data_IF_904475031546
#
_entry.id   IF_904475031546
#
_cell.length_a   1.000
_cell.length_b   1.000
_cell.length_c   1.000
_cell.angle_alpha   90.00
_cell.angle_beta   90.00
_cell.angle_gamma   90.00
#
_symmetry.space_group_name_H-M   'P 1'
#
loop_
_entity.id
_entity.type
_entity.pdbx_description
1 polymer ?
2 non-polymer ?
3 non-polymer ?
4 non-polymer ?
5 non-polymer ?
6 water ?
#
# COMPACT_ATOMS: atom_id res chain seq x y z
N UNK A 1 -18.87 20.48 10.12
CA UNK A 1 -17.63 19.73 10.47
C UNK A 1 -17.17 18.81 9.34
N UNK A 2 -15.89 18.50 9.37
CA UNK A 2 -15.32 17.41 8.59
C UNK A 2 -15.57 16.13 9.39
N UNK A 3 -16.18 15.14 8.76
CA UNK A 3 -16.56 13.93 9.47
C UNK A 3 -15.78 12.75 8.92
N UNK A 4 -15.36 11.84 9.80
CA UNK A 4 -14.83 10.57 9.30
C UNK A 4 -15.87 9.90 8.39
N UNK A 5 -15.45 9.07 7.44
CA UNK A 5 -16.43 8.38 6.60
C UNK A 5 -17.35 7.48 7.43
N UNK A 6 -18.62 7.42 7.06
CA UNK A 6 -19.58 6.59 7.76
C UNK A 6 -19.82 5.43 6.79
N UNK A 7 -19.56 4.21 7.25
CA UNK A 7 -19.60 3.02 6.42
C UNK A 7 -21.06 2.58 6.21
N UNK A 8 -21.44 2.35 4.96
CA UNK A 8 -22.71 1.74 4.63
C UNK A 8 -22.46 0.32 4.11
N UNK A 9 -22.63 -0.69 4.98
CA UNK A 9 -22.38 -2.08 4.61
C UNK A 9 -23.23 -2.58 3.44
N UNK A 10 -24.39 -1.99 3.20
CA UNK A 10 -25.23 -2.47 2.12
C UNK A 10 -24.74 -2.04 0.73
N UNK A 11 -23.72 -1.19 0.69
CA UNK A 11 -23.29 -0.62 -0.58
C UNK A 11 -22.10 -1.35 -1.17
N UNK A 12 -21.99 -2.66 -0.96
CA UNK A 12 -20.87 -3.44 -1.52
C UNK A 12 -21.04 -3.52 -3.03
N UNK A 13 -20.00 -3.15 -3.79
CA UNK A 13 -20.08 -3.20 -5.24
C UNK A 13 -20.06 -4.62 -5.79
N UNK A 14 -20.46 -4.78 -7.07
CA UNK A 14 -20.39 -6.09 -7.68
C UNK A 14 -18.94 -6.60 -7.75
N UNK A 15 -18.78 -7.91 -7.62
CA UNK A 15 -17.50 -8.56 -7.81
C UNK A 15 -17.28 -8.69 -9.31
N UNK A 16 -16.70 -7.66 -9.91
CA UNK A 16 -16.39 -7.70 -11.34
C UNK A 16 -15.07 -7.03 -11.58
N UNK A 17 -14.29 -7.56 -12.52
CA UNK A 17 -12.99 -7.00 -12.83
C UNK A 17 -13.10 -5.92 -13.92
N UNK A 18 -11.98 -5.26 -14.24
CA UNK A 18 -11.91 -4.32 -15.37
C UNK A 18 -12.01 -2.87 -14.92
N UNK A 19 -11.58 -1.91 -15.78
CA UNK A 19 -11.61 -0.50 -15.39
C UNK A 19 -13.04 0.07 -15.36
N UNK A 20 -13.23 1.16 -14.63
CA UNK A 20 -14.52 1.89 -14.59
C UNK A 20 -14.93 2.40 -15.96
N UNK A 21 -13.94 2.76 -16.77
CA UNK A 21 -14.18 3.17 -18.14
C UNK A 21 -13.02 2.72 -19.01
N UNK A 22 -13.23 2.66 -20.33
CA UNK A 22 -12.21 2.03 -21.17
C UNK A 22 -10.84 2.70 -21.12
N UNK A 23 -9.79 1.89 -21.22
CA UNK A 23 -8.41 2.33 -21.00
C UNK A 23 -7.53 1.72 -22.08
N UNK A 24 -6.53 2.50 -22.54
CA UNK A 24 -5.65 2.09 -23.62
C UNK A 24 -4.21 2.42 -23.30
N UNK A 25 -3.33 1.44 -23.57
CA UNK A 25 -1.91 1.64 -23.35
C UNK A 25 -1.35 2.61 -24.38
N UNK A 26 -0.83 3.74 -23.91
CA UNK A 26 -0.22 4.74 -24.78
C UNK A 26 1.32 4.74 -24.71
N UNK A 27 1.91 4.10 -23.70
CA UNK A 27 3.35 4.08 -23.55
C UNK A 27 3.92 2.67 -23.43
N UNK A 28 5.15 2.51 -23.90
CA UNK A 28 5.92 1.29 -23.70
C UNK A 28 6.26 1.12 -22.22
N UNK A 29 6.31 -0.12 -21.76
CA UNK A 29 6.43 -0.40 -20.34
C UNK A 29 7.82 -0.03 -19.83
N UNK A 30 7.86 0.50 -18.62
CA UNK A 30 9.12 0.76 -17.92
C UNK A 30 9.65 -0.53 -17.31
N UNK A 31 10.94 -0.49 -16.96
CA UNK A 31 11.58 -1.56 -16.18
C UNK A 31 12.45 -0.92 -15.12
N UNK A 32 12.58 -1.54 -13.94
CA UNK A 32 13.44 -1.00 -12.92
C UNK A 32 14.89 -1.21 -13.28
N UNK A 33 15.78 -0.54 -12.55
CA UNK A 33 17.19 -0.61 -12.82
C UNK A 33 18.03 -0.45 -11.52
N UNK A 34 19.28 -0.09 -11.67
CA UNK A 34 20.22 -0.01 -10.56
C UNK A 34 21.09 1.22 -10.71
N UNK A 35 21.56 1.75 -9.58
CA UNK A 35 22.58 2.78 -9.60
C UNK A 35 23.92 2.14 -9.99
N UNK A 36 24.70 2.85 -10.83
CA UNK A 36 26.01 2.34 -11.16
C UNK A 36 26.79 1.94 -9.93
N UNK A 37 27.47 0.80 -9.98
CA UNK A 37 28.35 0.31 -8.92
C UNK A 37 27.65 -0.02 -7.60
N UNK A 38 26.37 -0.38 -7.63
CA UNK A 38 25.68 -0.85 -6.42
C UNK A 38 26.12 -2.28 -6.09
N UNK A 39 26.32 -2.56 -4.82
CA UNK A 39 26.70 -3.89 -4.39
C UNK A 39 25.57 -4.46 -3.55
N UNK A 40 24.89 -5.47 -4.07
CA UNK A 40 23.71 -6.02 -3.40
C UNK A 40 24.00 -7.19 -2.45
N UNK A 41 25.29 -7.48 -2.26
CA UNK A 41 25.68 -8.49 -1.27
C UNK A 41 25.26 -8.09 0.15
N UNK A 42 25.28 -6.80 0.44
CA UNK A 42 24.89 -6.29 1.76
C UNK A 42 23.38 -6.23 1.88
N UNK A 43 22.91 -6.27 3.12
CA UNK A 43 21.49 -6.17 3.40
C UNK A 43 21.02 -4.75 3.15
N UNK A 44 19.84 -4.55 2.53
CA UNK A 44 19.31 -3.17 2.40
C UNK A 44 19.10 -2.53 3.78
N UNK A 45 19.17 -1.20 3.85
CA UNK A 45 19.10 -0.53 5.16
C UNK A 45 17.78 -0.87 5.87
N UNK A 46 16.72 -1.05 5.09
CA UNK A 46 15.41 -1.34 5.65
C UNK A 46 15.33 -2.70 6.31
N UNK A 47 16.01 -3.68 5.73
CA UNK A 47 16.09 -5.01 6.30
C UNK A 47 16.85 -5.01 7.63
N UNK A 48 17.97 -4.29 7.67
CA UNK A 48 18.73 -4.14 8.91
C UNK A 48 17.92 -3.39 9.97
N UNK A 49 17.30 -2.28 9.57
CA UNK A 49 16.50 -1.45 10.47
C UNK A 49 15.33 -2.22 11.11
N UNK A 50 14.65 -3.05 10.32
CA UNK A 50 13.46 -3.78 10.78
C UNK A 50 13.81 -5.15 11.36
N UNK A 51 15.09 -5.50 11.30
CA UNK A 51 15.63 -6.75 11.88
C UNK A 51 14.98 -7.98 11.27
N UNK A 52 14.87 -7.99 9.95
CA UNK A 52 14.15 -9.05 9.23
C UNK A 52 14.76 -10.44 9.48
N UNK A 53 16.09 -10.50 9.46
CA UNK A 53 16.83 -11.71 9.77
C UNK A 53 16.37 -12.30 11.11
N UNK A 54 16.29 -11.50 12.15
CA UNK A 54 15.83 -11.98 13.45
C UNK A 54 14.35 -12.36 13.39
N UNK A 55 13.53 -11.51 12.77
CA UNK A 55 12.11 -11.78 12.70
C UNK A 55 11.81 -13.15 12.10
N UNK A 56 12.61 -13.54 11.09
CA UNK A 56 12.43 -14.83 10.41
C UNK A 56 12.74 -16.06 11.25
N UNK A 57 13.35 -15.90 12.42
CA UNK A 57 13.44 -17.01 13.36
C UNK A 57 12.03 -17.37 13.87
N UNK A 58 11.11 -16.41 13.82
CA UNK A 58 9.81 -16.53 14.45
C UNK A 58 8.64 -16.78 13.49
N UNK A 59 8.79 -16.38 12.23
CA UNK A 59 7.77 -16.55 11.18
C UNK A 59 8.33 -16.15 9.81
N UNK A 60 7.80 -16.76 8.75
CA UNK A 60 8.20 -16.45 7.37
C UNK A 60 7.02 -16.18 6.41
N UNK A 61 5.78 -16.19 6.93
CA UNK A 61 4.57 -16.09 6.14
C UNK A 61 4.06 -17.36 5.49
N UNK A 62 4.56 -18.53 5.90
CA UNK A 62 4.11 -19.80 5.32
C UNK A 62 2.63 -20.01 5.60
N UNK A 63 1.89 -20.49 4.60
CA UNK A 63 0.44 -20.66 4.69
C UNK A 63 -0.40 -19.40 4.42
N UNK A 64 0.20 -18.22 4.32
CA UNK A 64 -0.55 -16.96 4.21
C UNK A 64 -0.49 -16.49 2.77
N UNK A 65 -1.59 -15.89 2.31
CA UNK A 65 -1.72 -15.34 0.96
C UNK A 65 -1.96 -13.82 1.09
N UNK A 66 -1.08 -13.02 0.46
CA UNK A 66 -1.21 -11.59 0.44
C UNK A 66 -1.65 -11.14 -0.95
N UNK A 67 -2.74 -10.39 -1.00
CA UNK A 67 -3.16 -9.74 -2.23
C UNK A 67 -2.55 -8.35 -2.32
N UNK A 68 -2.01 -8.03 -3.50
CA UNK A 68 -1.31 -6.78 -3.72
C UNK A 68 -2.04 -5.98 -4.78
N UNK A 69 -2.67 -4.88 -4.37
CA UNK A 69 -3.40 -4.01 -5.30
C UNK A 69 -2.41 -2.88 -5.64
N UNK A 70 -1.95 -2.87 -6.88
CA UNK A 70 -0.81 -2.06 -7.28
C UNK A 70 -0.83 -1.99 -8.84
N UNK A 71 0.33 -2.03 -9.51
CA UNK A 71 0.38 -1.83 -10.96
C UNK A 71 0.60 -3.18 -11.71
N UNK A 72 0.27 -4.31 -11.08
CA UNK A 72 0.61 -5.60 -11.67
C UNK A 72 2.01 -6.05 -11.30
N UNK A 73 2.30 -7.31 -11.63
CA UNK A 73 3.57 -7.96 -11.30
C UNK A 73 4.04 -8.80 -12.47
N UNK A 74 5.30 -8.65 -12.85
CA UNK A 74 5.93 -9.56 -13.78
C UNK A 74 6.60 -10.62 -12.94
N UNK A 75 6.02 -11.82 -12.96
CA UNK A 75 6.35 -12.87 -12.03
C UNK A 75 7.65 -13.57 -12.35
N UNK A 76 8.26 -14.15 -11.31
CA UNK A 76 9.52 -14.85 -11.43
C UNK A 76 9.61 -15.81 -10.27
N UNK A 77 10.63 -16.71 -10.30
CA UNK A 77 10.71 -17.59 -9.16
C UNK A 77 10.88 -16.85 -7.83
N UNK A 78 11.59 -15.72 -7.80
CA UNK A 78 11.76 -14.97 -6.56
C UNK A 78 10.57 -14.11 -6.16
N UNK A 79 9.71 -13.77 -7.13
CA UNK A 79 8.45 -13.06 -6.85
C UNK A 79 7.34 -13.85 -7.57
N UNK A 80 6.98 -15.04 -7.02
CA UNK A 80 6.11 -15.98 -7.74
C UNK A 80 4.63 -15.64 -7.65
N UNK A 81 4.28 -14.47 -8.15
CA UNK A 81 2.91 -13.97 -8.05
C UNK A 81 1.92 -14.77 -8.88
N UNK A 82 0.66 -14.74 -8.45
CA UNK A 82 -0.44 -15.42 -9.11
C UNK A 82 -1.48 -14.38 -9.58
N UNK A 83 -2.19 -14.68 -10.69
CA UNK A 83 -3.15 -13.74 -11.21
C UNK A 83 -4.24 -13.36 -10.19
N UNK A 84 -4.43 -12.08 -9.95
CA UNK A 84 -5.51 -11.60 -9.10
C UNK A 84 -6.52 -10.74 -9.82
N UNK A 85 -6.30 -10.50 -11.11
CA UNK A 85 -7.18 -9.64 -11.90
C UNK A 85 -6.60 -8.29 -12.28
N UNK A 86 -7.21 -7.72 -13.32
CA UNK A 86 -6.79 -6.45 -13.91
C UNK A 86 -7.97 -5.49 -13.92
N UNK A 87 -7.74 -4.30 -13.38
CA UNK A 87 -8.73 -3.24 -13.33
C UNK A 87 -8.30 -2.04 -14.17
N UNK A 88 -7.27 -2.24 -15.01
CA UNK A 88 -6.78 -1.24 -15.98
C UNK A 88 -7.05 -1.72 -17.39
N UNK A 89 -6.48 -2.88 -17.71
CA UNK A 89 -6.75 -3.52 -18.98
C UNK A 89 -7.88 -4.54 -18.81
N UNK A 90 -8.94 -4.32 -19.55
CA UNK A 90 -10.13 -5.13 -19.44
C UNK A 90 -9.89 -6.61 -19.77
N UNK A 91 -8.85 -6.91 -20.55
CA UNK A 91 -8.51 -8.29 -20.93
C UNK A 91 -7.35 -8.91 -20.10
N UNK A 92 -6.83 -8.17 -19.14
CA UNK A 92 -5.64 -8.60 -18.40
C UNK A 92 -5.96 -9.50 -17.23
N UNK A 93 -4.93 -9.91 -16.50
CA UNK A 93 -5.08 -10.80 -15.33
C UNK A 93 -4.24 -10.41 -14.10
N UNK A 94 -3.54 -9.28 -14.16
CA UNK A 94 -2.74 -8.78 -13.04
C UNK A 94 -1.27 -9.19 -13.07
N UNK A 95 -0.92 -9.98 -14.07
CA UNK A 95 0.44 -10.51 -14.21
C UNK A 95 1.27 -9.78 -15.26
N UNK A 96 0.95 -8.52 -15.47
CA UNK A 96 1.74 -7.63 -16.32
C UNK A 96 1.97 -6.31 -15.60
N UNK A 97 3.22 -6.02 -15.29
CA UNK A 97 3.62 -4.77 -14.66
C UNK A 97 4.24 -3.90 -15.76
N UNK A 98 3.59 -2.78 -16.07
CA UNK A 98 4.09 -1.86 -17.08
C UNK A 98 4.78 -0.64 -16.42
N UNK A 99 4.82 -0.61 -15.08
CA UNK A 99 5.24 0.59 -14.35
C UNK A 99 6.47 0.39 -13.47
N UNK A 100 7.06 -0.80 -13.48
CA UNK A 100 8.19 -1.06 -12.61
C UNK A 100 7.85 -0.65 -11.19
N UNK A 101 6.71 -1.09 -10.69
CA UNK A 101 6.26 -0.69 -9.39
C UNK A 101 5.70 -1.89 -8.63
N UNK A 102 4.60 -2.44 -9.09
CA UNK A 102 3.94 -3.55 -8.40
C UNK A 102 4.82 -4.76 -8.19
N UNK A 103 5.68 -5.04 -9.16
CA UNK A 103 6.63 -6.13 -9.03
C UNK A 103 7.52 -5.88 -7.80
N UNK A 104 7.93 -4.63 -7.65
CA UNK A 104 8.85 -4.25 -6.55
C UNK A 104 8.12 -4.31 -5.21
N UNK A 105 6.91 -3.76 -5.14
CA UNK A 105 6.07 -3.89 -3.95
C UNK A 105 5.94 -5.36 -3.48
N UNK A 106 5.53 -6.22 -4.41
CA UNK A 106 5.38 -7.63 -4.11
C UNK A 106 6.68 -8.25 -3.59
N UNK A 107 7.81 -7.81 -4.16
CA UNK A 107 9.12 -8.33 -3.74
C UNK A 107 9.46 -7.96 -2.30
N UNK A 108 9.07 -6.77 -1.89
CA UNK A 108 9.31 -6.30 -0.52
C UNK A 108 8.47 -7.12 0.49
N UNK A 109 7.21 -7.39 0.14
CA UNK A 109 6.30 -8.18 0.98
C UNK A 109 6.80 -9.64 1.09
N UNK A 110 7.06 -10.28 -0.04
CA UNK A 110 7.23 -11.74 -0.08
C UNK A 110 8.34 -12.25 -0.99
N UNK A 111 9.28 -11.38 -1.35
CA UNK A 111 10.38 -11.79 -2.21
C UNK A 111 11.22 -12.88 -1.58
N UNK A 112 11.56 -13.89 -2.36
CA UNK A 112 12.43 -14.96 -1.89
C UNK A 112 13.91 -14.57 -1.84
N UNK A 113 14.67 -15.27 -1.01
CA UNK A 113 16.12 -15.05 -0.90
C UNK A 113 16.88 -15.67 -2.05
N UNK A 114 18.17 -15.34 -2.15
CA UNK A 114 19.09 -15.94 -3.09
C UNK A 114 20.49 -15.89 -2.48
N UNK A 115 21.35 -16.89 -2.79
CA UNK A 115 22.68 -16.88 -2.24
C UNK A 115 23.61 -15.79 -2.82
N UNK A 116 23.18 -15.15 -3.92
CA UNK A 116 24.00 -14.16 -4.60
C UNK A 116 23.72 -12.73 -4.18
N UNK A 117 22.72 -12.47 -3.35
CA UNK A 117 22.52 -11.11 -2.83
C UNK A 117 21.95 -11.13 -1.42
N UNK A 118 21.87 -9.95 -0.80
CA UNK A 118 21.39 -9.83 0.58
C UNK A 118 19.92 -9.47 0.72
N UNK A 119 19.17 -9.50 -0.39
CA UNK A 119 17.76 -9.14 -0.34
C UNK A 119 16.82 -10.28 -0.02
N UNK A 120 15.84 -10.02 0.84
CA UNK A 120 14.76 -10.97 1.07
C UNK A 120 13.52 -10.20 1.47
N UNK A 121 12.35 -10.73 1.09
CA UNK A 121 11.09 -10.14 1.48
C UNK A 121 10.85 -10.35 2.96
N UNK A 122 9.87 -9.61 3.47
CA UNK A 122 9.43 -9.75 4.85
C UNK A 122 8.85 -11.13 5.12
N UNK A 123 8.03 -11.62 4.19
CA UNK A 123 7.30 -12.88 4.35
C UNK A 123 7.60 -13.79 3.15
N UNK A 124 8.84 -14.27 3.06
CA UNK A 124 9.29 -14.97 1.86
C UNK A 124 8.58 -16.27 1.57
N UNK A 125 7.81 -16.81 2.51
CA UNK A 125 7.03 -18.01 2.25
C UNK A 125 5.56 -17.72 1.90
N UNK A 126 5.16 -16.45 1.83
CA UNK A 126 3.77 -16.11 1.57
C UNK A 126 3.44 -16.31 0.10
N UNK A 127 2.18 -16.63 -0.21
CA UNK A 127 1.71 -16.50 -1.59
C UNK A 127 1.40 -15.02 -1.89
N UNK A 128 1.49 -14.65 -3.16
CA UNK A 128 1.21 -13.30 -3.64
C UNK A 128 0.16 -13.37 -4.74
N UNK A 129 -0.96 -12.67 -4.56
CA UNK A 129 -1.95 -12.47 -5.62
C UNK A 129 -1.81 -11.04 -6.13
N UNK A 130 -1.67 -10.87 -7.45
CA UNK A 130 -1.47 -9.54 -8.05
C UNK A 130 -2.73 -9.00 -8.73
N UNK A 131 -3.21 -7.87 -8.24
CA UNK A 131 -4.34 -7.16 -8.85
C UNK A 131 -3.79 -5.84 -9.37
N UNK A 132 -3.94 -5.62 -10.68
CA UNK A 132 -3.54 -4.35 -11.25
C UNK A 132 -4.73 -3.38 -11.18
N UNK A 133 -4.53 -2.31 -10.43
CA UNK A 133 -5.52 -1.24 -10.33
C UNK A 133 -5.05 0.07 -10.98
N UNK A 134 -3.74 0.31 -11.09
CA UNK A 134 -3.19 1.55 -11.66
C UNK A 134 -2.11 1.28 -12.67
N UNK A 135 -2.02 2.15 -13.69
CA UNK A 135 -0.83 2.25 -14.55
C UNK A 135 -0.70 3.61 -15.21
N UNK A 136 0.48 4.22 -15.05
CA UNK A 136 0.81 5.44 -15.75
C UNK A 136 0.99 5.25 -17.28
N UNK A 137 1.03 4.00 -17.75
CA UNK A 137 1.22 3.71 -19.18
C UNK A 137 -0.10 3.74 -19.98
N UNK A 138 -1.23 3.76 -19.27
CA UNK A 138 -2.56 3.75 -19.89
C UNK A 138 -3.26 5.07 -19.69
N UNK A 139 -4.15 5.40 -20.63
CA UNK A 139 -4.97 6.60 -20.54
C UNK A 139 -6.44 6.24 -20.84
N UNK A 140 -7.39 6.97 -20.22
CA UNK A 140 -8.79 6.76 -20.54
C UNK A 140 -9.07 7.01 -22.03
N UNK A 141 -9.85 6.13 -22.65
CA UNK A 141 -10.24 6.32 -24.04
C UNK A 141 -11.17 7.54 -24.01
N UNK A 142 -10.93 8.48 -24.93
CA UNK A 142 -11.73 9.70 -25.01
C UNK A 142 -13.19 9.42 -24.70
N UNK A 143 -13.78 10.18 -23.78
CA UNK A 143 -15.18 9.98 -23.44
C UNK A 143 -15.88 11.30 -23.15
N UNK A 144 -17.15 11.39 -23.52
CA UNK A 144 -17.99 12.54 -23.21
C UNK A 144 -18.40 12.52 -21.72
N UNK A 145 -17.69 13.27 -20.87
CA UNK A 145 -18.07 13.40 -19.44
C UNK A 145 -18.34 14.87 -19.04
N UNK A 146 -19.05 15.03 -17.92
CA UNK A 146 -19.38 16.35 -17.39
C UNK A 146 -18.22 16.80 -16.48
N UNK A 147 -17.50 17.88 -16.87
CA UNK A 147 -16.24 18.21 -16.22
C UNK A 147 -16.37 18.93 -14.86
N UNK A 148 -17.58 19.35 -14.51
CA UNK A 148 -17.82 20.04 -13.24
C UNK A 148 -18.30 19.08 -12.14
N UNK A 149 -18.38 17.79 -12.46
CA UNK A 149 -18.93 16.80 -11.53
C UNK A 149 -17.83 15.90 -10.93
N UNK A 150 -17.63 15.97 -9.59
CA UNK A 150 -16.57 15.16 -8.95
C UNK A 150 -16.72 13.68 -9.23
N UNK A 151 -17.95 13.19 -9.34
CA UNK A 151 -18.20 11.77 -9.64
C UNK A 151 -17.84 11.29 -11.04
N UNK A 152 -17.54 12.19 -11.97
CA UNK A 152 -17.06 11.81 -13.27
C UNK A 152 -15.59 12.11 -13.54
N UNK A 153 -14.83 12.45 -12.52
CA UNK A 153 -13.38 12.60 -12.66
C UNK A 153 -12.71 11.22 -12.76
N UNK A 154 -11.45 11.22 -13.19
CA UNK A 154 -10.67 10.00 -13.24
C UNK A 154 -10.47 9.43 -11.83
N UNK A 155 -10.29 10.31 -10.83
CA UNK A 155 -10.19 9.89 -9.43
C UNK A 155 -11.44 9.14 -8.97
N UNK A 156 -12.61 9.67 -9.31
CA UNK A 156 -13.86 9.03 -8.92
C UNK A 156 -13.98 7.66 -9.56
N UNK A 157 -13.65 7.58 -10.84
CA UNK A 157 -13.63 6.30 -11.55
C UNK A 157 -12.64 5.33 -10.96
N UNK A 158 -11.46 5.83 -10.64
CA UNK A 158 -10.42 5.01 -10.04
C UNK A 158 -10.88 4.46 -8.65
N UNK A 159 -11.62 5.25 -7.89
CA UNK A 159 -12.18 4.79 -6.61
C UNK A 159 -13.32 3.77 -6.81
N UNK A 160 -14.11 3.94 -7.86
CA UNK A 160 -15.08 2.91 -8.18
C UNK A 160 -14.42 1.58 -8.54
N UNK A 161 -13.37 1.59 -9.38
CA UNK A 161 -12.66 0.32 -9.72
C UNK A 161 -11.90 -0.29 -8.52
N UNK A 162 -11.41 0.57 -7.64
CA UNK A 162 -10.78 0.14 -6.43
C UNK A 162 -11.74 -0.61 -5.51
N UNK A 163 -12.96 -0.10 -5.36
CA UNK A 163 -13.93 -0.73 -4.50
C UNK A 163 -14.17 -2.16 -4.99
N UNK A 164 -14.33 -2.34 -6.28
CA UNK A 164 -14.51 -3.70 -6.82
C UNK A 164 -13.25 -4.57 -6.62
N UNK A 165 -12.08 -3.97 -6.77
CA UNK A 165 -10.84 -4.71 -6.59
C UNK A 165 -10.70 -5.23 -5.16
N UNK A 166 -11.18 -4.47 -4.18
CA UNK A 166 -11.11 -4.89 -2.79
C UNK A 166 -12.07 -6.07 -2.57
N UNK A 167 -13.29 -5.97 -3.14
CA UNK A 167 -14.25 -7.09 -3.08
C UNK A 167 -13.62 -8.34 -3.69
N UNK A 168 -13.13 -8.19 -4.92
CA UNK A 168 -12.50 -9.29 -5.64
C UNK A 168 -11.29 -9.88 -4.86
N UNK A 169 -10.42 -9.02 -4.31
CA UNK A 169 -9.27 -9.47 -3.53
C UNK A 169 -9.72 -10.36 -2.37
N UNK A 170 -10.74 -9.91 -1.66
CA UNK A 170 -11.31 -10.65 -0.53
C UNK A 170 -11.85 -12.00 -0.98
N UNK A 171 -12.57 -12.00 -2.11
CA UNK A 171 -13.11 -13.24 -2.68
C UNK A 171 -12.06 -14.26 -3.12
N UNK A 172 -10.87 -13.77 -3.45
CA UNK A 172 -9.71 -14.62 -3.79
C UNK A 172 -9.18 -15.38 -2.59
N UNK A 173 -9.54 -14.96 -1.37
CA UNK A 173 -9.15 -15.68 -0.15
C UNK A 173 -7.88 -15.16 0.51
N UNK A 174 -7.46 -13.95 0.19
CA UNK A 174 -6.23 -13.41 0.80
C UNK A 174 -6.48 -13.01 2.25
N UNK A 175 -5.50 -13.27 3.13
CA UNK A 175 -5.69 -12.97 4.55
C UNK A 175 -5.07 -11.62 4.92
N UNK A 176 -4.28 -11.09 3.99
CA UNK A 176 -3.74 -9.72 4.04
C UNK A 176 -3.94 -9.11 2.66
N UNK A 177 -4.45 -7.88 2.62
CA UNK A 177 -4.63 -7.12 1.39
C UNK A 177 -3.81 -5.81 1.48
N UNK A 178 -2.80 -5.71 0.64
CA UNK A 178 -1.95 -4.52 0.58
C UNK A 178 -2.46 -3.60 -0.51
N UNK A 179 -2.90 -2.40 -0.11
CA UNK A 179 -3.43 -1.42 -1.05
C UNK A 179 -2.42 -0.29 -1.21
N UNK A 180 -1.79 -0.25 -2.37
CA UNK A 180 -0.82 0.78 -2.68
C UNK A 180 -1.53 2.05 -3.16
N UNK A 181 -2.79 1.93 -3.60
CA UNK A 181 -3.54 3.09 -4.12
C UNK A 181 -3.75 4.10 -3.01
N UNK A 182 -3.48 5.37 -3.29
CA UNK A 182 -3.80 6.43 -2.35
C UNK A 182 -4.34 7.58 -3.16
N UNK A 183 -5.67 7.61 -3.32
CA UNK A 183 -6.34 8.61 -4.17
C UNK A 183 -6.67 9.84 -3.36
N UNK A 184 -6.39 11.01 -3.93
CA UNK A 184 -6.52 12.29 -3.23
C UNK A 184 -7.58 13.19 -3.85
N UNK A 185 -8.34 13.86 -3.01
CA UNK A 185 -9.25 14.88 -3.49
C UNK A 185 -9.51 15.92 -2.38
N UNK A 186 -10.02 17.07 -2.77
CA UNK A 186 -10.28 18.15 -1.83
C UNK A 186 -11.55 17.86 -1.04
N UNK A 187 -11.48 18.14 0.27
CA UNK A 187 -12.59 17.91 1.18
C UNK A 187 -13.90 18.63 0.75
N UNK A 188 -13.77 19.76 0.06
CA UNK A 188 -14.94 20.52 -0.38
C UNK A 188 -15.55 19.99 -1.68
N UNK A 189 -14.85 19.06 -2.33
CA UNK A 189 -15.30 18.47 -3.58
C UNK A 189 -15.42 16.98 -3.40
N UNK A 190 -16.35 16.55 -2.51
CA UNK A 190 -16.40 15.14 -2.12
C UNK A 190 -16.86 14.20 -3.24
N UNK A 191 -16.16 13.09 -3.40
CA UNK A 191 -16.56 12.03 -4.34
C UNK A 191 -17.47 11.07 -3.58
N UNK A 192 -18.50 10.51 -4.22
CA UNK A 192 -19.28 9.49 -3.55
C UNK A 192 -18.49 8.16 -3.68
N UNK A 193 -17.87 7.73 -2.59
CA UNK A 193 -17.03 6.53 -2.60
C UNK A 193 -17.49 5.56 -1.50
N UNK A 194 -18.78 5.62 -1.21
CA UNK A 194 -19.52 4.70 -0.32
C UNK A 194 -19.15 3.24 -0.57
N UNK A 195 -19.00 2.89 -1.84
CA UNK A 195 -18.56 1.57 -2.22
C UNK A 195 -17.20 1.17 -1.71
N UNK A 196 -16.27 2.12 -1.58
CA UNK A 196 -14.94 1.78 -1.09
C UNK A 196 -15.04 1.36 0.37
N UNK A 197 -15.76 2.15 1.15
CA UNK A 197 -16.00 1.87 2.55
C UNK A 197 -16.69 0.53 2.73
N UNK A 198 -17.67 0.25 1.91
CA UNK A 198 -18.40 -1.01 2.01
C UNK A 198 -17.48 -2.17 1.66
N UNK A 199 -16.59 -1.99 0.67
CA UNK A 199 -15.68 -3.04 0.25
C UNK A 199 -14.65 -3.32 1.35
N UNK A 200 -14.13 -2.27 1.97
CA UNK A 200 -13.14 -2.43 3.03
C UNK A 200 -13.78 -3.18 4.18
N UNK A 201 -15.00 -2.76 4.54
CA UNK A 201 -15.76 -3.44 5.60
C UNK A 201 -15.99 -4.92 5.33
N UNK A 202 -16.37 -5.25 4.09
CA UNK A 202 -16.59 -6.64 3.66
C UNK A 202 -15.29 -7.45 3.77
N UNK A 203 -14.18 -6.90 3.30
CA UNK A 203 -12.89 -7.59 3.41
C UNK A 203 -12.52 -7.89 4.85
N UNK A 204 -12.73 -6.91 5.72
CA UNK A 204 -12.26 -6.99 7.11
C UNK A 204 -13.24 -7.77 8.00
N UNK A 205 -14.54 -7.50 7.86
CA UNK A 205 -15.53 -8.09 8.76
C UNK A 205 -16.20 -9.34 8.21
N UNK A 206 -16.23 -9.52 6.89
CA UNK A 206 -16.93 -10.68 6.30
C UNK A 206 -15.96 -11.78 5.84
N UNK A 207 -14.80 -11.39 5.33
CA UNK A 207 -13.83 -12.36 4.79
C UNK A 207 -12.54 -12.49 5.62
N UNK A 208 -12.47 -11.88 6.81
CA UNK A 208 -11.35 -12.14 7.72
C UNK A 208 -9.97 -11.68 7.20
N UNK A 209 -9.94 -10.55 6.49
CA UNK A 209 -8.70 -10.06 5.91
C UNK A 209 -8.23 -8.79 6.59
N UNK A 210 -6.92 -8.71 6.74
CA UNK A 210 -6.27 -7.52 7.27
C UNK A 210 -6.06 -6.64 6.07
N UNK A 211 -6.46 -5.37 6.14
CA UNK A 211 -6.25 -4.44 5.04
C UNK A 211 -5.25 -3.37 5.43
N UNK A 212 -4.20 -3.22 4.63
CA UNK A 212 -3.15 -2.22 4.86
C UNK A 212 -3.18 -1.23 3.70
N UNK A 213 -3.13 0.07 4.01
CA UNK A 213 -3.15 1.10 2.96
C UNK A 213 -1.95 2.04 3.06
N UNK A 214 -1.44 2.46 1.90
CA UNK A 214 -0.43 3.49 1.81
C UNK A 214 -0.98 4.83 2.27
N UNK A 215 -0.19 5.58 3.02
CA UNK A 215 -0.59 6.95 3.36
C UNK A 215 -0.74 7.86 2.15
N UNK A 216 -0.02 7.55 1.07
CA UNK A 216 -0.02 8.37 -0.15
C UNK A 216 1.20 9.30 -0.15
N UNK A 217 1.53 9.83 -1.33
CA UNK A 217 2.67 10.72 -1.51
C UNK A 217 2.17 12.05 -2.03
N UNK A 218 2.80 13.12 -1.57
CA UNK A 218 2.43 14.46 -2.04
C UNK A 218 2.74 14.64 -3.52
N UNK A 219 2.04 15.60 -4.11
CA UNK A 219 2.24 16.01 -5.50
C UNK A 219 0.92 15.96 -6.23
N UNK A 220 0.77 16.81 -7.23
CA UNK A 220 -0.43 16.80 -8.07
C UNK A 220 -1.69 17.11 -7.27
N UNK A 221 -2.57 16.12 -7.08
CA UNK A 221 -3.82 16.30 -6.33
C UNK A 221 -3.59 16.06 -4.85
N UNK A 222 -2.42 15.52 -4.50
CA UNK A 222 -2.12 15.24 -3.10
C UNK A 222 -1.27 16.36 -2.52
N UNK A 223 -1.95 17.33 -1.93
CA UNK A 223 -1.30 18.43 -1.25
C UNK A 223 -1.37 18.12 0.24
N UNK A 224 -0.23 18.29 0.91
CA UNK A 224 -0.03 17.95 2.32
C UNK A 224 -1.10 18.53 3.23
N UNK A 225 -1.57 17.74 4.19
CA UNK A 225 -2.53 18.26 5.17
C UNK A 225 -1.82 19.02 6.28
N UNK A 226 -2.43 20.11 6.79
CA UNK A 226 -1.84 20.82 7.95
C UNK A 226 -1.89 19.97 9.23
N UNK A 227 -0.99 20.25 10.19
CA UNK A 227 -1.09 19.54 11.45
C UNK A 227 -2.36 19.89 12.28
N UNK A 228 -2.65 19.10 13.31
CA UNK A 228 -3.70 19.44 14.28
C UNK A 228 -3.49 20.80 14.95
N UNK A 229 -4.58 21.49 15.29
CA UNK A 229 -4.49 22.71 16.09
C UNK A 229 -4.50 22.35 17.58
N UNK A 230 -3.38 22.59 18.28
CA UNK A 230 -3.29 22.30 19.72
C UNK A 230 -4.29 23.07 20.59
N UNK A 231 -4.80 24.18 20.08
CA UNK A 231 -5.80 24.95 20.80
C UNK A 231 -7.20 24.34 20.72
N UNK A 232 -7.39 23.29 19.91
CA UNK A 232 -8.67 22.61 19.84
C UNK A 232 -8.51 21.19 20.37
N UNK A 233 -8.52 21.03 21.70
CA UNK A 233 -8.19 19.73 22.31
C UNK A 233 -9.22 18.63 22.09
N UNK A 234 -10.45 18.99 21.74
CA UNK A 234 -11.44 17.98 21.39
C UNK A 234 -11.16 17.34 20.02
N UNK A 235 -10.15 17.83 19.30
CA UNK A 235 -9.77 17.30 17.97
C UNK A 235 -8.26 17.04 17.93
N UNK A 236 -7.77 16.10 18.76
CA UNK A 236 -6.31 15.84 18.88
C UNK A 236 -5.63 15.40 17.58
N UNK A 237 -6.35 14.66 16.75
CA UNK A 237 -5.84 14.26 15.43
C UNK A 237 -6.12 15.29 14.30
N UNK A 238 -6.78 16.39 14.60
CA UNK A 238 -6.93 17.48 13.61
C UNK A 238 -7.75 17.15 12.38
N UNK A 239 -8.85 16.41 12.55
CA UNK A 239 -9.83 16.20 11.49
C UNK A 239 -10.33 17.51 10.87
N UNK A 240 -10.48 18.55 11.69
CA UNK A 240 -10.97 19.84 11.22
C UNK A 240 -9.93 20.70 10.49
N UNK A 241 -8.67 20.27 10.48
CA UNK A 241 -7.58 20.94 9.76
C UNK A 241 -7.32 20.27 8.40
N UNK A 242 -8.01 19.17 8.13
CA UNK A 242 -7.79 18.43 6.89
C UNK A 242 -8.29 19.23 5.69
N UNK A 243 -7.48 19.24 4.63
CA UNK A 243 -7.89 19.78 3.32
C UNK A 243 -7.96 18.71 2.22
N UNK A 244 -7.11 17.69 2.33
CA UNK A 244 -7.00 16.63 1.33
C UNK A 244 -7.40 15.27 1.92
N UNK A 245 -8.47 14.70 1.39
CA UNK A 245 -8.86 13.33 1.71
C UNK A 245 -7.94 12.40 0.91
N UNK A 246 -7.39 11.39 1.58
CA UNK A 246 -6.69 10.28 0.93
C UNK A 246 -7.49 9.00 1.17
N UNK A 247 -7.85 8.32 0.09
CA UNK A 247 -8.69 7.10 0.19
C UNK A 247 -7.99 5.93 -0.48
N UNK A 248 -8.08 4.73 0.13
CA UNK A 248 -8.89 4.34 1.28
C UNK A 248 -8.19 4.59 2.64
N UNK A 249 -7.08 5.32 2.62
CA UNK A 249 -6.32 5.63 3.85
C UNK A 249 -7.20 6.09 5.01
N UNK A 250 -8.21 6.90 4.67
CA UNK A 250 -9.08 7.55 5.64
C UNK A 250 -10.11 6.68 6.29
N UNK A 251 -10.21 5.41 5.91
CA UNK A 251 -11.11 4.46 6.53
C UNK A 251 -10.53 3.86 7.81
N UNK A 252 -9.40 4.35 8.28
CA UNK A 252 -8.84 3.90 9.58
C UNK A 252 -9.88 4.05 10.69
N UNK A 253 -10.03 3.05 11.58
CA UNK A 253 -9.15 1.90 11.82
C UNK A 253 -9.57 0.62 11.09
N UNK A 254 -10.53 0.71 10.18
CA UNK A 254 -10.85 -0.46 9.33
C UNK A 254 -9.63 -0.93 8.56
N UNK A 255 -8.83 0.04 8.15
CA UNK A 255 -7.54 -0.21 7.53
C UNK A 255 -6.46 0.36 8.45
N UNK A 256 -5.27 -0.22 8.37
CA UNK A 256 -4.08 0.39 8.95
C UNK A 256 -3.30 1.15 7.84
N UNK A 257 -3.26 2.46 7.99
CA UNK A 257 -2.65 3.34 7.02
C UNK A 257 -1.22 3.66 7.42
N UNK A 258 -0.30 3.48 6.47
CA UNK A 258 1.13 3.49 6.75
C UNK A 258 1.85 4.66 6.05
N UNK A 259 2.44 5.52 6.86
CA UNK A 259 3.30 6.61 6.40
C UNK A 259 4.74 6.16 6.24
N UNK A 260 5.59 7.05 5.73
CA UNK A 260 6.97 6.69 5.33
C UNK A 260 8.01 7.32 6.23
N UNK A 261 9.08 6.57 6.50
CA UNK A 261 10.28 7.13 7.09
C UNK A 261 11.48 6.86 6.21
N UNK A 262 12.52 7.65 6.39
CA UNK A 262 13.80 7.51 5.71
C UNK A 262 14.84 6.79 6.55
N UNK A 263 16.07 6.59 5.99
CA UNK A 263 17.12 5.83 6.66
C UNK A 263 17.61 6.45 7.95
N UNK A 264 17.40 7.76 8.15
CA UNK A 264 17.73 8.41 9.42
C UNK A 264 16.59 8.36 10.44
N UNK A 265 15.48 7.71 10.11
CA UNK A 265 14.34 7.56 11.03
C UNK A 265 13.34 8.71 11.03
N UNK A 266 13.56 9.72 10.18
CA UNK A 266 12.61 10.85 10.12
C UNK A 266 11.43 10.56 9.17
N UNK A 267 10.29 11.19 9.43
CA UNK A 267 9.18 11.15 8.50
C UNK A 267 9.65 11.62 7.12
N UNK A 268 9.30 10.86 6.09
CA UNK A 268 9.59 11.23 4.71
C UNK A 268 8.80 12.48 4.34
N UNK A 269 9.45 13.44 3.66
CA UNK A 269 8.78 14.70 3.33
C UNK A 269 7.70 14.62 2.27
N UNK A 270 7.62 13.51 1.56
CA UNK A 270 6.53 13.29 0.63
C UNK A 270 5.35 12.53 1.25
N UNK A 271 5.47 12.09 2.50
CA UNK A 271 4.45 11.22 3.09
C UNK A 271 3.24 12.07 3.46
N UNK A 272 2.07 11.69 2.95
CA UNK A 272 0.82 12.42 3.21
C UNK A 272 0.36 12.20 4.66
N UNK A 273 0.26 13.28 5.42
CA UNK A 273 -0.16 13.21 6.80
C UNK A 273 -1.67 13.30 6.88
N UNK A 274 -2.21 12.71 7.94
CA UNK A 274 -3.59 12.96 8.30
C UNK A 274 -4.03 12.30 9.59
N UNK A 275 -5.28 12.59 10.01
CA UNK A 275 -5.80 12.02 11.25
C UNK A 275 -5.92 10.49 11.24
N UNK A 276 -5.75 9.87 10.06
CA UNK A 276 -5.99 8.43 9.84
C UNK A 276 -4.72 7.59 9.78
N UNK A 277 -3.55 8.23 9.77
CA UNK A 277 -2.28 7.47 9.69
C UNK A 277 -2.08 6.73 11.03
N UNK A 278 -1.76 5.44 10.96
CA UNK A 278 -1.64 4.55 12.14
C UNK A 278 -0.24 4.07 12.47
N UNK A 279 0.65 4.08 11.47
CA UNK A 279 1.97 3.52 11.64
C UNK A 279 2.87 4.00 10.50
N UNK A 280 4.14 3.63 10.59
CA UNK A 280 5.10 3.95 9.54
C UNK A 280 6.13 2.86 9.33
N UNK A 281 6.82 2.95 8.20
CA UNK A 281 7.82 1.99 7.82
C UNK A 281 8.74 2.59 6.71
N UNK A 282 9.88 1.92 6.41
CA UNK A 282 10.82 2.50 5.45
C UNK A 282 10.18 2.75 4.07
N UNK A 283 10.48 3.91 3.51
CA UNK A 283 9.85 4.37 2.27
C UNK A 283 10.81 5.10 1.32
N UNK A 284 12.11 5.13 1.65
CA UNK A 284 13.12 5.84 0.87
C UNK A 284 14.33 4.94 0.62
N UNK A 285 15.02 5.16 -0.51
CA UNK A 285 16.28 4.48 -0.80
C UNK A 285 16.11 2.96 -0.67
N UNK A 286 15.04 2.49 -1.31
CA UNK A 286 14.59 1.11 -1.20
C UNK A 286 15.33 0.21 -2.21
N UNK A 287 15.64 -1.01 -1.76
CA UNK A 287 16.11 -2.08 -2.63
C UNK A 287 14.98 -3.08 -2.74
N UNK A 288 14.73 -3.55 -3.96
CA UNK A 288 13.67 -4.49 -4.20
C UNK A 288 14.13 -5.42 -5.33
N UNK A 289 13.22 -6.25 -5.84
CA UNK A 289 13.50 -7.11 -6.99
C UNK A 289 12.68 -6.70 -8.21
N UNK A 290 13.26 -6.92 -9.38
CA UNK A 290 12.63 -6.58 -10.64
C UNK A 290 11.93 -7.76 -11.30
N UNK A 291 11.74 -7.65 -12.61
CA UNK A 291 10.93 -8.57 -13.38
C UNK A 291 11.55 -9.96 -13.52
N UNK A 292 12.85 -10.08 -13.25
CA UNK A 292 13.51 -11.38 -13.29
C UNK A 292 13.87 -11.88 -11.89
N UNK A 293 13.45 -11.16 -10.86
CA UNK A 293 13.88 -11.48 -9.49
C UNK A 293 15.26 -10.97 -9.16
N UNK A 294 15.76 -10.04 -9.99
CA UNK A 294 17.09 -9.42 -9.84
C UNK A 294 17.01 -8.21 -8.91
N UNK A 295 18.02 -8.01 -8.06
CA UNK A 295 17.96 -6.84 -7.19
C UNK A 295 17.96 -5.52 -7.99
N UNK A 296 17.12 -4.57 -7.55
CA UNK A 296 17.05 -3.26 -8.14
C UNK A 296 16.99 -2.18 -7.05
N UNK A 297 17.43 -0.97 -7.39
CA UNK A 297 17.40 0.16 -6.47
C UNK A 297 17.28 1.54 -7.14
N UNK A 298 16.89 1.57 -8.43
CA UNK A 298 16.74 2.79 -9.17
C UNK A 298 15.62 2.63 -10.19
N UNK A 299 15.04 3.78 -10.55
CA UNK A 299 14.04 3.87 -11.60
C UNK A 299 14.43 4.97 -12.57
N UNK A 300 13.91 4.88 -13.80
CA UNK A 300 14.19 5.92 -14.78
C UNK A 300 13.31 7.12 -14.42
N UNK A 301 13.93 8.28 -14.21
CA UNK A 301 13.19 9.52 -13.98
C UNK A 301 13.23 10.38 -15.21
N UNK A 302 12.94 11.67 -15.05
CA UNK A 302 12.87 12.62 -16.16
C UNK A 302 14.26 13.03 -16.63
N UNK A 303 15.13 13.38 -15.69
CA UNK A 303 16.52 13.74 -16.01
C UNK A 303 17.49 12.67 -15.49
N UNK A 304 17.16 11.39 -15.64
CA UNK A 304 18.04 10.30 -15.18
C UNK A 304 17.50 9.50 -14.01
N UNK A 305 18.38 8.78 -13.31
CA UNK A 305 17.95 7.83 -12.27
C UNK A 305 17.38 8.50 -11.02
N UNK A 306 16.35 7.87 -10.45
CA UNK A 306 15.79 8.31 -9.18
C UNK A 306 15.72 7.08 -8.26
N UNK A 307 15.62 7.31 -6.94
CA UNK A 307 15.60 6.17 -6.02
C UNK A 307 14.27 5.46 -6.06
N UNK A 308 14.24 4.22 -5.59
CA UNK A 308 12.99 3.52 -5.34
C UNK A 308 12.45 4.06 -4.00
N UNK A 309 11.28 4.70 -4.04
CA UNK A 309 10.72 5.33 -2.87
C UNK A 309 9.19 5.43 -2.92
N UNK A 310 8.56 5.61 -1.75
CA UNK A 310 7.15 5.91 -1.70
C UNK A 310 6.46 5.23 -0.54
N UNK A 311 5.30 5.75 -0.17
CA UNK A 311 4.52 5.13 0.89
C UNK A 311 3.97 3.74 0.54
N UNK A 312 3.88 3.39 -0.74
CA UNK A 312 3.54 2.01 -1.13
C UNK A 312 4.55 1.01 -0.53
N UNK A 313 5.82 1.38 -0.46
CA UNK A 313 6.84 0.51 0.14
C UNK A 313 6.69 0.41 1.66
N UNK A 314 6.39 1.51 2.34
CA UNK A 314 6.03 1.47 3.74
C UNK A 314 4.88 0.49 3.98
N UNK A 315 3.83 0.60 3.18
CA UNK A 315 2.69 -0.30 3.30
C UNK A 315 3.10 -1.74 3.06
N UNK A 316 4.00 -1.97 2.10
CA UNK A 316 4.49 -3.31 1.79
C UNK A 316 5.20 -3.93 2.98
N UNK A 317 6.07 -3.19 3.68
CA UNK A 317 6.70 -3.76 4.89
C UNK A 317 5.66 -4.18 5.95
N UNK A 318 4.63 -3.35 6.15
CA UNK A 318 3.59 -3.62 7.15
C UNK A 318 2.72 -4.83 6.74
N UNK A 319 2.34 -4.93 5.47
CA UNK A 319 1.64 -6.12 4.96
C UNK A 319 2.45 -7.41 5.18
N UNK A 320 3.73 -7.36 4.88
CA UNK A 320 4.62 -8.46 5.23
C UNK A 320 4.59 -8.85 6.69
N UNK A 321 4.68 -7.86 7.58
CA UNK A 321 4.60 -8.08 9.02
C UNK A 321 3.28 -8.69 9.42
N UNK A 322 2.19 -8.21 8.82
CA UNK A 322 0.88 -8.77 9.13
C UNK A 322 0.87 -10.25 8.79
N UNK A 323 1.46 -10.59 7.65
CA UNK A 323 1.57 -11.98 7.21
C UNK A 323 2.39 -12.83 8.20
N UNK A 324 3.48 -12.29 8.68
CA UNK A 324 4.28 -12.98 9.68
C UNK A 324 3.46 -13.24 10.96
N UNK A 325 2.72 -12.20 11.40
CA UNK A 325 1.89 -12.26 12.59
C UNK A 325 0.80 -13.32 12.46
N UNK A 326 0.12 -13.35 11.32
CA UNK A 326 -1.01 -14.25 11.12
C UNK A 326 -0.52 -15.69 11.04
N UNK A 327 0.68 -15.93 10.49
CA UNK A 327 1.24 -17.28 10.55
C UNK A 327 1.51 -17.70 12.00
N UNK A 328 2.18 -16.84 12.77
CA UNK A 328 2.62 -17.23 14.09
C UNK A 328 1.45 -17.30 15.06
N UNK A 329 0.45 -16.45 14.85
CA UNK A 329 -0.72 -16.37 15.68
C UNK A 329 -1.99 -16.44 14.83
N UNK A 330 -2.32 -17.64 14.31
CA UNK A 330 -3.44 -17.73 13.36
C UNK A 330 -4.83 -17.48 13.99
N UNK A 331 -4.93 -17.49 15.32
CA UNK A 331 -6.19 -17.21 16.00
C UNK A 331 -6.54 -15.72 16.03
N UNK A 332 -5.59 -14.84 15.69
CA UNK A 332 -5.84 -13.40 15.79
C UNK A 332 -6.81 -12.92 14.73
N UNK A 333 -7.77 -12.08 15.14
CA UNK A 333 -8.66 -11.39 14.18
C UNK A 333 -7.86 -10.29 13.48
N UNK A 334 -8.39 -9.75 12.39
CA UNK A 334 -7.68 -8.63 11.77
C UNK A 334 -7.52 -7.42 12.71
N UNK A 335 -8.52 -7.13 13.54
CA UNK A 335 -8.38 -6.03 14.52
C UNK A 335 -7.20 -6.27 15.45
N UNK A 336 -7.06 -7.50 15.92
CA UNK A 336 -5.99 -7.84 16.84
C UNK A 336 -4.63 -7.82 16.14
N UNK A 337 -4.58 -8.19 14.87
CA UNK A 337 -3.31 -8.13 14.14
C UNK A 337 -2.80 -6.70 14.08
N UNK A 338 -3.66 -5.82 13.60
CA UNK A 338 -3.37 -4.40 13.47
C UNK A 338 -3.00 -3.79 14.80
N UNK A 339 -3.78 -4.11 15.84
CA UNK A 339 -3.54 -3.51 17.15
C UNK A 339 -2.19 -3.94 17.71
N UNK A 340 -1.79 -5.17 17.39
CA UNK A 340 -0.49 -5.68 17.79
C UNK A 340 0.63 -4.92 17.07
N UNK A 341 0.44 -4.67 15.77
CA UNK A 341 1.41 -3.90 15.00
C UNK A 341 1.59 -2.50 15.61
N UNK A 342 0.48 -1.81 15.90
CA UNK A 342 0.55 -0.43 16.41
C UNK A 342 1.04 -0.36 17.85
N UNK A 343 0.59 -1.28 18.69
CA UNK A 343 0.93 -1.28 20.10
C UNK A 343 2.43 -1.55 20.33
N UNK A 344 3.09 -2.22 19.40
CA UNK A 344 4.53 -2.48 19.55
C UNK A 344 5.42 -1.58 18.69
N UNK A 345 4.84 -0.58 18.04
CA UNK A 345 5.63 0.32 17.20
C UNK A 345 6.41 1.28 18.09
N UNK A 346 7.47 1.85 17.53
CA UNK A 346 8.29 2.81 18.25
C UNK A 346 7.63 4.19 18.13
N UNK A 347 7.03 4.66 19.22
CA UNK A 347 6.19 5.87 19.20
C UNK A 347 6.97 7.18 19.04
N UNK A 348 6.43 8.13 18.26
CA UNK A 348 7.12 9.37 18.05
C UNK A 348 7.06 10.25 19.30
N UNK A 349 7.64 11.45 19.20
CA UNK A 349 7.79 12.38 20.32
C UNK A 349 6.50 12.85 20.96
N UNK A 350 5.42 12.90 20.19
CA UNK A 350 4.12 13.26 20.72
C UNK A 350 3.23 12.09 21.03
N UNK A 351 3.79 10.87 21.04
CA UNK A 351 2.99 9.67 21.33
C UNK A 351 2.30 9.10 20.09
N UNK A 352 1.38 9.86 19.52
CA UNK A 352 0.81 9.56 18.21
C UNK A 352 0.87 10.86 17.43
N UNK A 353 1.13 10.77 16.13
CA UNK A 353 1.03 11.95 15.29
C UNK A 353 0.52 11.61 13.90
N UNK A 354 0.27 12.64 13.11
CA UNK A 354 -0.35 12.48 11.79
C UNK A 354 0.62 12.05 10.69
N UNK A 355 1.92 11.98 11.00
CA UNK A 355 2.93 11.62 10.02
C UNK A 355 3.22 10.13 10.08
N UNK A 356 3.37 9.62 11.30
CA UNK A 356 3.73 8.23 11.54
C UNK A 356 2.70 7.46 12.38
N UNK A 357 1.63 8.12 12.80
CA UNK A 357 0.64 7.48 13.65
C UNK A 357 1.27 7.06 14.94
N UNK A 358 1.12 5.78 15.29
CA UNK A 358 1.69 5.22 16.52
C UNK A 358 3.21 4.98 16.36
N UNK A 359 3.74 5.15 15.15
CA UNK A 359 5.18 5.10 14.93
C UNK A 359 5.68 3.98 14.03
N UNK A 360 7.00 3.77 14.09
CA UNK A 360 7.66 2.89 13.14
C UNK A 360 7.48 1.45 13.61
N UNK A 361 7.03 0.57 12.71
CA UNK A 361 6.82 -0.81 13.09
C UNK A 361 8.11 -1.48 13.59
N UNK A 362 7.91 -2.47 14.46
CA UNK A 362 8.99 -3.21 15.07
C UNK A 362 8.64 -4.71 14.99
N UNK A 363 9.04 -5.35 13.89
CA UNK A 363 8.67 -6.74 13.64
C UNK A 363 8.99 -7.73 14.76
N UNK A 364 10.17 -7.61 15.37
CA UNK A 364 10.56 -8.57 16.41
C UNK A 364 9.70 -8.36 17.64
N UNK A 365 9.51 -7.10 18.03
CA UNK A 365 8.61 -6.80 19.13
C UNK A 365 7.20 -7.31 18.82
N UNK A 366 6.72 -7.09 17.59
CA UNK A 366 5.37 -7.52 17.23
C UNK A 366 5.22 -9.03 17.36
N UNK A 367 6.24 -9.76 16.90
CA UNK A 367 6.25 -11.22 16.96
C UNK A 367 6.53 -11.81 18.33
N UNK A 368 7.21 -11.06 19.21
CA UNK A 368 7.69 -11.65 20.50
C UNK A 368 7.56 -10.84 21.79
N UNK A 369 7.19 -9.57 21.75
CA UNK A 369 7.34 -8.73 22.95
C UNK A 369 6.46 -9.24 24.11
X LIG B 1 -4.45 2.26 -8.01
X LIG C 1 -14.02 -11.67 -8.36
X LIG D 1 -16.66 -11.22 -14.12
X LIG E 1 -13.64 -4.38 13.24
X LIG F 1 -19.70 19.38 8.47
X LIG G 1 4.75 3.95 -4.98
X LIG H 1 -22.86 14.41 11.13
X LIG I 1 -14.18 -15.62 -6.64
X LIG I 1 -14.81 -14.54 -7.16
X LIG I 1 -13.90 -13.55 -7.33
X LIG I 1 -12.71 -14.04 -6.92
X LIG I 1 -12.89 -15.33 -6.48
X LIG J 1 -15.37 -11.59 -12.42
X LIG J 1 -15.59 -11.59 -11.06
X LIG J 1 -14.52 -12.10 -10.42
X LIG J 1 -13.60 -12.44 -11.39
X LIG J 1 -14.13 -12.12 -12.63
X LIG K 1 -11.78 -3.62 12.56
X LIG K 1 -10.97 -2.62 12.21
X LIG K 1 -9.83 -3.15 11.72
X LIG K 1 -9.94 -4.49 11.74
X LIG K 1 -11.17 -4.79 12.30
X LIG L 1 20.10 3.66 -2.90
X LIG L 1 20.36 2.45 -2.64
X LIG L 1 18.93 4.10 -3.11
X LIG L 1 21.26 4.62 -2.95
X LIG M 1 2.94 4.95 -3.77
X LIG M 1 2.64 4.28 -4.80
X LIG M 1 4.11 5.01 -3.34
X LIG M 1 1.79 5.63 -3.06
X LIG N 1 -2.81 0.74 -7.06
#
# INVERSE_FOLDING_TARGET
MIEPPVIDPAAVPPDETGPDNPMEQRRVCAAPTVYPDSNFADRPWASDYLRLTEAHKFATGAGITVAVIDTGVNGSPRVPAEPGGDFVDAAGNGMSDCDAHGTLTASVIAGRGAPTDGFIGVAPDARILSLRHTSAAFQPVGARTDPNNPNTTQTAGSLRSLARAIVHAANLGAQVINISEAACYKVTRPIDETGVGAAVNYAVHVKNAVVIAAAGNTGQDCTQNPPPDPAVPSDPRGWQQVQTIVSPAWYSPLVLTVGGIGPTGQPSNFSMSGPWVGAAAPAENITALGYGGEPVNALQGQDGLVPVAGTSFAAAYVSGLAALIRQRYPDLTPAQVINRITATARHPGGGVDNYVGAGVIDPVAALTWDVENLYFQ
ZN ZN
ZN ZN
ZN ZN
ZN ZN
ZN ZN
ZN ZN
ZN ZN
IMD N1 C2 N3 C4 C5
IMD N1 C2 N3 C4 C5
IMD N1 C2 N3 C4 C5
ACT C O OXT CH3
ACT C O OXT CH3
CL CL
#
